data_IF_287101368559
#
_entry.id   IF_287101368559
#
_cell.length_a   1.000
_cell.length_b   1.000
_cell.length_c   1.000
_cell.angle_alpha   90.00
_cell.angle_beta   90.00
_cell.angle_gamma   90.00
#
_symmetry.space_group_name_H-M   'P 1'
#
loop_
_entity.id
_entity.type
_entity.pdbx_description
1 polymer ?
#
# COMPACT_ATOMS: atom_id res chain seq x y z
N UNK A 1 2.69 1.68 24.84
CA UNK A 1 1.33 1.65 25.50
C UNK A 1 0.46 2.28 26.02
N UNK A 2 0.90 4.01 25.77
CA UNK A 2 0.34 5.02 26.35
C UNK A 2 -0.36 5.80 24.63
N UNK A 3 -0.01 5.56 23.87
CA UNK A 3 -0.22 6.13 22.39
C UNK A 3 -1.93 6.10 21.95
N UNK A 4 -2.55 4.80 22.32
CA UNK A 4 -3.78 4.60 21.95
C UNK A 4 -4.61 5.58 22.62
N UNK A 5 -4.64 5.86 24.32
CA UNK A 5 -4.99 6.53 25.30
C UNK A 5 -5.01 7.82 24.96
N UNK A 6 -3.80 8.46 24.79
CA UNK A 6 -3.57 9.48 24.33
C UNK A 6 -4.36 10.13 23.11
N UNK A 7 -4.48 9.97 22.11
CA UNK A 7 -5.12 10.15 21.08
C UNK A 7 -6.66 9.58 21.41
N UNK A 8 -6.98 8.93 21.66
CA UNK A 8 -8.43 9.03 22.75
C UNK A 8 -8.72 9.86 23.44
N UNK A 9 -8.44 10.10 24.61
CA UNK A 9 -8.35 11.56 25.21
C UNK A 9 -8.16 12.71 24.07
N UNK A 10 -7.41 12.88 23.58
CA UNK A 10 -7.27 13.97 22.25
C UNK A 10 -8.45 13.77 21.21
N UNK A 11 -9.33 12.92 21.07
CA UNK A 11 -10.40 12.50 20.40
C UNK A 11 -11.57 13.73 20.63
N UNK A 12 -11.89 13.03 21.85
CA UNK A 12 -12.54 13.63 22.66
C UNK A 12 -12.65 15.40 23.31
N UNK A 13 -11.35 16.02 23.22
CA UNK A 13 -11.29 17.04 23.58
C UNK A 13 -11.23 17.89 21.97
N UNK A 14 -11.20 17.47 20.98
CA UNK A 14 -11.41 17.63 19.61
C UNK A 14 -13.13 17.76 19.60
N UNK A 15 -13.36 16.86 19.71
CA UNK A 15 -15.14 16.76 20.24
C UNK A 15 -16.14 18.15 20.35
N UNK A 16 -15.15 18.04 22.00
CA UNK A 16 -16.13 19.15 22.51
C UNK A 16 -15.62 20.59 21.83
N UNK A 17 -14.68 20.99 21.04
CA UNK A 17 -14.65 22.29 21.06
C UNK A 17 -14.25 22.05 19.44
N UNK A 18 -15.73 21.14 18.88
CA UNK A 18 -16.26 21.41 17.27
C UNK A 18 -15.30 21.11 16.35
N UNK A 19 -14.02 20.44 16.72
CA UNK A 19 -12.72 19.99 15.32
C UNK A 19 -13.47 18.32 14.85
N UNK A 20 -14.22 18.17 14.26
CA UNK A 20 -14.62 17.16 14.21
C UNK A 20 -13.43 16.45 13.01
N UNK A 21 -13.04 16.67 12.41
CA UNK A 21 -11.73 16.50 11.14
C UNK A 21 -10.71 15.71 12.47
N UNK A 22 -10.07 16.71 13.13
CA UNK A 22 -9.19 16.48 14.39
C UNK A 22 -9.65 15.56 15.57
N UNK A 23 -10.87 15.23 16.01
CA UNK A 23 -11.42 14.21 16.48
C UNK A 23 -11.54 12.69 16.05
N UNK A 24 -11.96 12.85 14.50
CA UNK A 24 -12.10 11.75 13.89
C UNK A 24 -10.72 10.98 13.57
N UNK A 25 -9.60 11.97 13.40
CA UNK A 25 -7.97 11.76 13.00
C UNK A 25 -7.83 10.89 14.50
N UNK A 26 -7.68 11.60 15.29
CA UNK A 26 -7.05 10.85 16.36
C UNK A 26 -7.98 9.79 16.86
N UNK A 27 -9.45 9.65 16.75
CA UNK A 27 -9.83 8.84 17.17
C UNK A 27 -9.53 7.30 15.92
N UNK A 28 -9.34 7.57 14.98
CA UNK A 28 -8.67 6.54 13.82
C UNK A 28 -7.48 6.39 14.64
N UNK A 29 -6.54 6.84 14.82
CA UNK A 29 -5.52 6.53 15.24
C UNK A 29 -5.15 5.87 16.39
N UNK A 30 -6.24 6.08 17.21
CA UNK A 30 -6.62 5.69 18.69
C UNK A 30 -7.04 4.23 18.23
N UNK A 31 -7.81 3.94 17.41
CA UNK A 31 -8.16 2.55 17.00
C UNK A 31 -7.27 1.63 16.44
N UNK A 32 -6.80 2.40 15.99
CA UNK A 32 -5.25 1.81 14.93
C UNK A 32 -4.56 1.22 15.60
N UNK A 33 -3.97 1.50 16.92
CA UNK A 33 -3.13 1.93 18.19
C UNK A 33 -3.83 0.61 18.87
N UNK A 34 -5.18 0.40 19.26
CA UNK A 34 -5.69 -0.32 19.91
C UNK A 34 -5.90 -2.29 19.19
N UNK A 35 -6.19 -2.16 17.84
CA UNK A 35 -6.47 -3.15 16.87
C UNK A 35 -4.89 -3.80 16.78
N UNK A 36 -3.80 -3.05 16.71
CA UNK A 36 -2.20 -2.89 16.39
C UNK A 36 -1.90 -4.50 17.49
N UNK A 37 -2.67 -3.81 19.13
CA UNK A 37 -2.24 -4.86 19.83
C UNK A 37 -2.35 -6.27 19.95
N UNK A 38 -3.40 -7.01 19.67
CA UNK A 38 -3.79 -8.10 19.47
C UNK A 38 -3.49 -8.59 18.18
N UNK A 39 -3.31 -8.04 17.12
CA UNK A 39 -2.82 -8.51 15.81
C UNK A 39 -1.57 -9.03 15.56
N UNK A 40 -0.54 -8.22 16.89
CA UNK A 40 0.85 -8.74 16.77
C UNK A 40 1.33 -9.87 17.26
N UNK A 41 -0.06 -10.52 18.04
CA UNK A 41 0.52 -12.18 18.81
C UNK A 41 0.28 -12.84 18.30
N UNK A 42 -0.53 -13.52 17.18
CA UNK A 42 -1.12 -14.14 16.01
C UNK A 42 0.06 -13.92 15.19
N UNK A 43 0.50 -12.87 14.56
CA UNK A 43 1.65 -12.13 13.78
C UNK A 43 2.90 -12.89 14.29
N UNK A 44 3.97 -12.84 15.53
CA UNK A 44 4.71 -13.12 15.76
C UNK A 44 4.70 -14.52 16.42
N UNK A 45 3.40 -15.28 17.14
CA UNK A 45 3.19 -16.59 17.59
C UNK A 45 3.27 -17.20 16.88
N UNK A 46 2.04 -17.43 15.43
CA UNK A 46 2.10 -18.19 14.45
C UNK A 46 2.51 -17.61 13.06
N UNK A 47 1.96 -16.94 12.60
CA UNK A 47 2.36 -16.18 11.14
C UNK A 47 4.30 -16.32 10.85
N UNK A 48 4.98 -15.79 11.80
CA UNK A 48 6.47 -16.26 12.23
C UNK A 48 6.68 -17.44 11.61
N UNK A 49 6.91 -18.29 12.49
CA UNK A 49 7.24 -19.56 12.32
C UNK A 49 6.73 -20.32 11.40
N UNK A 50 5.30 -20.43 10.84
CA UNK A 50 4.75 -20.41 9.41
C UNK A 50 5.55 -20.08 8.12
N UNK A 51 5.53 -18.73 8.30
CA UNK A 51 6.37 -18.29 7.50
C UNK A 51 7.66 -18.23 7.42
N UNK A 52 8.57 -18.63 8.02
CA UNK A 52 10.37 -19.24 8.20
C UNK A 52 10.25 -20.06 7.24
N UNK A 53 9.50 -21.45 7.68
CA UNK A 53 9.54 -23.11 7.34
C UNK A 53 8.57 -23.54 6.42
N UNK A 54 7.58 -22.51 6.29
CA UNK A 54 6.45 -23.42 5.20
C UNK A 54 6.75 -22.33 3.59
N UNK A 55 6.56 -20.89 3.98
CA UNK A 55 6.16 -19.86 3.23
C UNK A 55 6.92 -18.58 2.89
N UNK A 56 8.41 -18.84 2.75
CA UNK A 56 9.17 -17.67 2.77
C UNK A 56 9.18 -16.47 1.60
N UNK A 57 8.60 -16.65 0.66
CA UNK A 57 8.07 -15.41 -0.50
C UNK A 57 7.17 -15.31 -0.41
N UNK A 58 5.80 -15.66 -0.64
CA UNK A 58 4.69 -14.65 -0.37
C UNK A 58 4.13 -14.49 0.78
N UNK A 59 4.80 -15.64 1.84
CA UNK A 59 4.20 -14.93 3.30
C UNK A 59 2.67 -14.59 2.98
N UNK A 60 1.94 -15.60 2.72
CA UNK A 60 0.74 -15.22 2.75
C UNK A 60 -0.27 -15.28 3.92
N UNK A 61 0.32 -16.11 5.17
CA UNK A 61 -0.47 -15.56 6.41
C UNK A 61 0.01 -14.23 7.12
N UNK A 62 1.03 -14.16 6.94
CA UNK A 62 1.07 -12.17 7.54
C UNK A 62 0.29 -11.61 7.06
N UNK A 63 0.45 -11.80 5.51
CA UNK A 63 -0.41 -10.53 4.62
C UNK A 63 -1.63 -11.03 4.82
N UNK A 64 -2.34 -11.85 4.78
CA UNK A 64 -3.80 -11.87 5.47
C UNK A 64 -3.94 -11.55 6.89
N UNK A 65 -3.63 -11.56 7.58
CA UNK A 65 -3.77 -11.25 8.96
C UNK A 65 -3.28 -8.97 8.94
N UNK A 66 -2.26 -8.89 8.11
CA UNK A 66 -2.59 -7.40 7.56
C UNK A 66 -3.72 -6.67 7.02
N UNK A 67 -3.96 -7.42 5.72
CA UNK A 67 -5.23 -6.83 4.80
C UNK A 67 -6.51 -7.10 6.40
N UNK A 68 -6.33 -7.62 7.11
CA UNK A 68 -7.77 -8.26 8.12
C UNK A 68 -7.75 -6.91 8.95
N UNK A 69 -6.09 -7.19 9.87
CA UNK A 69 -6.01 -5.51 10.30
C UNK A 69 -6.75 -4.15 10.00
N UNK A 70 -5.84 -3.52 8.75
CA UNK A 70 -5.94 -2.48 7.77
C UNK A 70 -7.46 -2.56 7.54
N UNK A 71 -8.42 -3.48 6.93
CA UNK A 71 -9.52 -3.17 6.99
C UNK A 71 -10.62 -3.35 7.94
N UNK A 72 -9.91 -3.69 9.19
CA UNK A 72 -10.63 -3.51 10.35
C UNK A 72 -10.66 -1.66 10.79
N UNK A 73 -9.49 -1.72 10.78
CA UNK A 73 -8.90 -0.35 10.91
C UNK A 73 -9.80 0.63 10.24
N UNK A 74 -10.32 0.74 8.72
CA UNK A 74 -10.91 1.75 7.96
C UNK A 74 -11.93 1.86 8.18
N UNK A 75 -12.94 0.41 8.53
CA UNK A 75 -13.96 0.10 8.16
C UNK A 75 -15.21 1.22 9.29
N UNK A 76 -14.86 1.88 10.13
CA UNK A 76 -15.61 2.53 11.23
C UNK A 76 -15.25 4.06 10.70
N UNK A 77 -14.51 4.03 10.13
CA UNK A 77 -14.39 5.88 9.31
C UNK A 77 -14.90 6.17 7.93
N UNK A 78 -14.10 5.17 7.03
CA UNK A 78 -15.02 5.45 6.06
C UNK A 78 -15.13 3.67 5.00
N UNK A 79 -15.62 4.11 3.96
CA UNK A 79 -16.14 2.56 2.74
C UNK A 79 -14.77 2.80 1.76
N UNK A 80 -14.11 1.73 1.45
CA UNK A 80 -13.74 1.42 0.12
C UNK A 80 -14.14 0.66 -1.19
N UNK A 81 -14.33 1.06 -2.24
CA UNK A 81 -14.68 0.78 -3.29
C UNK A 81 -13.70 0.30 -3.95
N UNK A 82 -14.21 -1.04 -4.67
CA UNK A 82 -12.31 -1.38 -5.69
C UNK A 82 -13.32 -1.55 -7.27
N UNK A 83 -13.29 -0.91 -8.02
CA UNK A 83 -13.98 -1.43 -9.72
C UNK A 83 -12.96 -2.24 -10.28
N UNK A 84 -13.39 -2.79 -10.89
CA UNK A 84 -12.36 -3.60 -12.09
C UNK A 84 -11.45 -4.80 -11.16
N UNK A 85 -11.38 -5.28 -10.18
CA UNK A 85 -10.47 -6.51 -9.89
C UNK A 85 -11.17 -7.64 -10.41
N UNK A 86 -11.97 -7.46 -10.50
CA UNK A 86 -12.89 -9.25 -11.06
C UNK A 86 -12.03 -9.34 -12.02
N UNK A 87 -12.66 -8.42 -12.53
CA UNK A 87 -11.71 -8.27 -14.34
C UNK A 87 -10.61 -8.50 -14.85
N UNK A 88 -9.63 -7.71 -14.07
CA UNK A 88 -8.02 -7.91 -13.82
C UNK A 88 -7.68 -9.21 -13.50
N UNK A 89 -8.70 -10.04 -12.45
CA UNK A 89 -8.05 -11.30 -11.58
C UNK A 89 -8.10 -12.25 -12.66
N UNK A 90 -9.27 -12.28 -13.57
CA UNK A 90 -9.45 -13.51 -14.51
C UNK A 90 -8.57 -13.29 -15.53
N UNK A 91 -8.04 -11.89 -16.46
CA UNK A 91 -6.81 -11.89 -16.90
C UNK A 91 -5.19 -12.38 -16.52
N UNK A 92 -4.64 -12.42 -15.60
CA UNK A 92 -3.91 -12.42 -14.57
C UNK A 92 -4.00 -14.03 -14.41
N UNK A 93 -5.29 -14.46 -14.00
CA UNK A 93 -5.11 -16.19 -14.43
C UNK A 93 -4.35 -16.52 -12.61
N UNK A 94 -3.93 -16.03 -11.62
CA UNK A 94 -3.52 -16.32 -10.77
C UNK A 94 -2.00 -16.07 -10.78
N UNK A 95 -1.88 -15.37 -12.20
CA UNK A 95 -0.03 -14.99 -11.97
C UNK A 95 0.05 -13.94 -11.32
N UNK A 96 1.52 -13.88 -10.65
CA UNK A 96 1.92 -12.51 -9.93
C UNK A 96 2.19 -11.60 -10.67
N UNK A 97 2.11 -10.54 -10.17
CA UNK A 97 1.93 -9.00 -10.94
C UNK A 97 2.85 -7.71 -10.48
N UNK A 98 3.02 -6.54 -10.98
CA UNK A 98 3.45 -5.54 -10.66
C UNK A 98 2.49 -4.39 -10.69
N UNK A 99 1.72 -4.09 -9.08
CA UNK A 99 0.92 -3.19 -9.16
C UNK A 99 1.60 -1.78 -8.96
N UNK A 100 0.94 -1.17 -9.87
CA UNK A 100 1.06 0.43 -9.72
C UNK A 100 0.40 1.64 -9.37
N UNK A 101 0.18 2.23 -8.50
CA UNK A 101 -0.64 3.01 -7.98
C UNK A 101 -0.04 4.64 -8.09
N UNK A 102 -0.83 5.59 -8.15
CA UNK A 102 -0.79 7.29 -7.40
C UNK A 102 -0.84 6.94 -5.77
N UNK A 103 -0.05 8.41 -5.76
CA UNK A 103 0.26 8.19 -4.15
C UNK A 103 -0.02 10.06 -3.53
N UNK A 104 -0.93 9.90 -2.99
CA UNK A 104 -1.56 10.64 -2.42
C UNK A 104 -1.63 11.62 -1.30
N UNK A 105 -1.51 10.19 0.00
CA UNK A 105 -2.08 9.91 1.16
C UNK A 105 -1.18 8.71 2.30
N UNK A 106 -1.11 8.91 3.25
CA UNK A 106 -1.18 7.40 4.02
C UNK A 106 -1.70 6.61 4.35
N UNK A 107 -3.17 6.68 3.90
CA UNK A 107 -4.48 6.53 3.33
C UNK A 107 -4.14 5.36 2.08
N UNK A 108 -3.28 5.70 1.53
CA UNK A 108 -3.10 5.05 0.20
C UNK A 108 -2.86 3.13 0.39
N UNK A 109 -1.82 3.34 1.54
CA UNK A 109 -1.34 2.05 1.90
C UNK A 109 -2.65 1.15 2.76
N UNK A 110 -3.66 1.47 3.60
CA UNK A 110 -5.13 1.04 3.88
C UNK A 110 -5.81 0.59 2.62
N UNK A 111 -5.68 1.85 1.95
CA UNK A 111 -6.63 1.14 0.83
C UNK A 111 -6.27 0.02 -0.18
N UNK A 112 -4.44 0.15 -0.25
CA UNK A 112 -3.72 -1.46 -0.64
C UNK A 112 -4.35 -2.47 -0.10
N UNK A 113 -5.19 -2.45 1.10
CA UNK A 113 -5.25 -4.20 1.67
C UNK A 113 -6.83 -4.23 0.92
N UNK A 114 -7.35 -3.33 0.58
CA UNK A 114 -8.67 -3.43 -0.16
C UNK A 114 -8.49 -4.79 -2.11
N UNK A 115 -7.15 -4.57 -2.30
CA UNK A 115 -6.69 -5.35 -3.32
C UNK A 115 -6.87 -6.70 -3.14
N UNK A 116 -6.83 -7.40 -4.30
CA UNK A 116 -7.27 -8.79 -3.60
C UNK A 116 -6.67 -9.32 -2.26
N UNK A 117 -7.63 -10.24 -1.63
CA UNK A 117 -7.40 -10.97 -0.36
C UNK A 117 -6.49 -11.99 -0.84
N UNK A 118 -6.26 -12.66 -1.70
CA UNK A 118 -5.99 -14.28 -1.81
C UNK A 118 -4.58 -14.35 -2.06
N UNK A 119 -4.24 -12.94 -3.21
CA UNK A 119 -2.85 -12.56 -3.44
C UNK A 119 -2.10 -11.91 -2.44
N UNK A 120 -0.95 -12.53 -2.24
CA UNK A 120 0.43 -12.01 -1.38
C UNK A 120 0.86 -10.47 -1.92
N UNK A 121 0.69 -9.36 -1.13
CA UNK A 121 1.12 -8.47 -1.82
C UNK A 121 1.68 -7.42 -1.13
N UNK A 122 3.33 -7.47 -1.86
CA UNK A 122 4.35 -6.61 -0.85
C UNK A 122 4.38 -5.36 -1.41
N UNK A 123 4.94 -4.66 -0.75
CA UNK A 123 4.57 -2.70 -1.06
C UNK A 123 6.28 -2.58 -0.85
N UNK A 124 6.99 -1.64 -1.92
CA UNK A 124 8.18 -1.10 -1.91
C UNK A 124 7.71 0.23 -0.71
N UNK A 125 8.38 0.15 -0.09
CA UNK A 125 8.54 1.08 1.02
C UNK A 125 9.76 2.14 1.68
N UNK A 126 10.21 3.05 2.24
CA UNK A 126 10.78 4.05 2.05
C UNK A 126 12.04 3.02 3.78
N UNK A 127 12.98 2.90 3.77
CA UNK A 127 13.81 2.15 4.20
C UNK A 127 13.73 2.86 5.83
N UNK A 128 13.38 3.92 6.19
CA UNK A 128 13.54 4.13 7.37
C UNK A 128 12.32 3.94 8.54
N UNK A 129 11.60 3.48 7.57
CA UNK A 129 10.13 2.64 8.27
C UNK A 129 10.29 1.37 8.77
N UNK A 130 11.01 0.79 8.12
CA UNK A 130 11.42 -0.92 8.73
C UNK A 130 12.49 -0.63 10.27
N UNK A 131 12.49 0.53 10.45
CA UNK A 131 13.63 0.76 11.80
C UNK A 131 12.49 1.32 12.93
N UNK A 132 11.43 1.54 12.86
CA UNK A 132 10.11 1.76 13.55
C UNK A 132 9.83 0.94 14.19
N UNK A 133 10.13 0.19 15.84
CA UNK A 133 9.47 -0.76 15.86
C UNK A 133 8.40 -1.21 16.41
N UNK A 134 8.24 -2.94 16.13
CA UNK A 134 7.07 -3.02 15.96
C UNK A 134 6.39 -2.91 14.58
N UNK A 135 6.05 -1.80 13.79
CA UNK A 135 5.97 -1.57 12.32
C UNK A 135 6.52 -2.16 11.56
N UNK A 136 8.07 -1.81 11.74
CA UNK A 136 8.89 -2.56 10.58
C UNK A 136 8.98 -3.86 10.89
N UNK A 137 9.36 -4.19 12.03
CA UNK A 137 9.12 -5.88 12.31
C UNK A 137 8.07 -6.50 11.43
N UNK A 138 7.02 -6.13 11.75
CA UNK A 138 5.73 -6.65 10.78
C UNK A 138 5.75 -6.22 9.38
N UNK A 139 6.44 -5.37 9.47
CA UNK A 139 6.65 -5.00 7.57
C UNK A 139 7.90 -6.41 7.06
N UNK A 140 8.76 -6.54 7.67
CA UNK A 140 9.88 -7.03 7.52
C UNK A 140 9.63 -8.68 7.80
N UNK A 141 8.00 -9.16 8.36
CA UNK A 141 7.52 -10.42 8.69
C UNK A 141 6.97 -10.47 7.12
N UNK A 142 6.26 -9.63 6.87
CA UNK A 142 5.42 -9.85 5.76
C UNK A 142 5.64 -9.76 4.40
N UNK A 143 7.00 -9.42 4.20
CA UNK A 143 7.76 -9.70 3.09
C UNK A 143 8.13 -8.04 2.23
N UNK A 144 7.67 -7.10 2.77
CA UNK A 144 7.86 -5.55 2.24
C UNK A 144 9.55 -5.72 2.22
N UNK A 145 9.59 -5.26 1.03
CA UNK A 145 10.39 -3.83 0.07
C UNK A 145 11.01 -3.08 0.57
N UNK A 146 12.77 -2.95 1.45
CA UNK A 146 12.75 -1.39 1.70
C UNK A 146 13.32 -1.11 0.74
N UNK A 147 13.09 0.55 0.63
CA UNK A 147 13.44 1.26 -1.13
C UNK A 147 14.58 2.20 0.12
N UNK A 148 16.09 2.22 -0.11
CA UNK A 148 16.99 3.20 0.79
C UNK A 148 17.50 4.08 -0.85
N UNK A 149 17.30 5.22 -0.43
CA UNK A 149 17.32 6.40 -1.84
C UNK A 149 19.38 6.64 -1.97
N UNK A 150 19.78 6.18 -0.79
CA UNK A 150 21.17 6.12 -0.99
C UNK A 150 21.87 4.69 -1.65
N UNK A 151 21.36 4.26 -1.74
CA UNK A 151 21.79 3.01 -2.63
C UNK A 151 21.54 3.10 -3.92
N UNK A 152 21.98 1.96 -5.22
CA UNK A 152 21.83 2.61 -6.31
C UNK A 152 20.28 1.27 -6.36
N UNK A 153 19.46 1.94 -7.62
CA UNK A 153 18.26 1.21 -7.26
C UNK A 153 18.11 -0.43 -8.02
N UNK A 154 19.08 -0.56 -8.26
CA UNK A 154 19.25 -2.07 -9.07
C UNK A 154 18.77 -3.37 -8.19
N UNK A 155 19.66 -3.00 -6.40
CA UNK A 155 19.09 -3.99 -5.62
C UNK A 155 17.33 -4.03 -5.35
N UNK A 156 16.81 -2.68 -5.23
CA UNK A 156 15.19 -3.11 -4.98
C UNK A 156 14.46 -4.07 -6.41
N UNK A 157 15.33 -3.97 -7.46
CA UNK A 157 14.56 -4.28 -9.13
C UNK A 157 14.78 -5.94 -8.77
N UNK A 158 16.19 -6.36 -8.46
CA UNK A 158 16.34 -7.66 -8.11
C UNK A 158 15.56 -8.42 -6.98
N UNK A 159 15.81 -7.38 -5.89
CA UNK A 159 14.67 -8.16 -4.63
C UNK A 159 13.37 -8.47 -5.20
N UNK A 160 12.45 -7.63 -5.82
CA UNK A 160 11.48 -7.68 -6.46
C UNK A 160 11.50 -8.73 -7.50
N UNK A 161 11.90 -8.56 -8.17
CA UNK A 161 12.26 -9.79 -9.42
C UNK A 161 12.06 -11.65 -8.74
N UNK A 162 13.04 -11.32 -7.53
CA UNK A 162 12.94 -12.66 -6.69
C UNK A 162 11.38 -13.11 -6.09
N UNK A 163 10.93 -11.76 -5.65
CA UNK A 163 9.66 -12.05 -5.25
C UNK A 163 8.43 -12.70 -6.01
N UNK A 164 8.53 -11.77 -7.64
CA UNK A 164 7.85 -12.31 -8.45
C UNK A 164 8.02 -13.63 -9.16
N UNK A 165 9.28 -14.11 -9.23
CA UNK A 165 9.42 -15.27 -9.65
C UNK A 165 9.05 -16.66 -8.96
N UNK A 166 8.64 -15.96 -7.38
CA UNK A 166 8.38 -17.05 -6.50
C UNK A 166 6.79 -16.62 -5.87
N UNK A 167 6.23 -16.17 -6.76
CA UNK A 167 4.65 -16.05 -6.78
C UNK A 167 3.74 -14.70 -6.23
N UNK A 168 4.79 -14.17 -5.57
CA UNK A 168 4.50 -12.56 -5.00
C UNK A 168 4.21 -11.72 -5.78
N UNK A 169 3.12 -10.75 -5.81
CA UNK A 169 2.99 -9.33 -6.37
C UNK A 169 3.41 -8.12 -5.84
N UNK A 170 3.77 -7.72 -6.25
CA UNK A 170 4.68 -6.05 -6.23
C UNK A 170 4.05 -4.90 -6.03
N UNK A 171 3.48 -4.40 -5.04
CA UNK A 171 2.91 -2.77 -5.16
C UNK A 171 3.98 -1.61 -5.01
N UNK A 172 3.96 -0.68 -5.91
CA UNK A 172 5.12 0.48 -5.92
C UNK A 172 3.74 1.50 -6.07
N UNK A 173 4.29 3.05 -5.47
CA UNK A 173 4.08 3.97 -5.79
C UNK A 173 4.86 4.66 -6.78
N UNK A 174 5.03 4.65 -7.74
CA UNK A 174 6.14 5.09 -8.95
C UNK A 174 6.64 6.44 -9.14
N UNK A 175 5.73 7.46 -8.18
CA UNK A 175 5.78 8.91 -7.92
C UNK A 175 7.12 8.98 -7.33
N UNK A 176 7.46 7.89 -6.26
CA UNK A 176 8.35 8.05 -5.42
C UNK A 176 8.14 8.82 -3.84
N UNK A 177 7.42 9.27 -3.60
CA UNK A 177 7.00 10.58 -3.10
C UNK A 177 5.23 10.75 -3.26
N UNK A 178 4.41 10.99 -2.00
CA UNK A 178 3.08 11.89 -2.08
C UNK A 178 3.03 12.91 -2.81
N UNK A 179 1.80 13.01 -3.31
CA UNK A 179 1.61 14.56 -4.22
C UNK A 179 0.81 15.02 -2.99
N UNK A 180 1.36 16.50 -3.18
CA UNK A 180 0.48 17.04 -2.20
C UNK A 180 -1.37 18.27 -3.02
N UNK A 181 -0.81 18.29 -4.00
CA UNK A 181 -1.56 19.13 -4.91
C UNK A 181 -2.70 18.35 -5.64
N UNK A 182 -3.14 16.94 -5.34
CA UNK A 182 -3.36 15.35 -6.28
C UNK A 182 -2.83 15.74 -7.30
N UNK A 183 -2.28 15.96 -8.09
CA UNK A 183 -1.70 15.86 -9.23
C UNK A 183 -0.70 14.83 -9.49
N UNK A 184 -0.97 14.20 -10.83
CA UNK A 184 -0.15 12.56 -10.64
C UNK A 184 1.40 13.35 -11.22
N UNK A 185 2.43 12.58 -10.52
CA UNK A 185 3.56 13.31 -10.68
C UNK A 185 4.24 12.18 -11.74
N UNK A 186 5.38 12.49 -12.08
CA UNK A 186 6.25 12.04 -12.89
C UNK A 186 6.75 10.19 -12.33
N UNK A 187 6.44 9.66 -13.18
CA UNK A 187 6.77 7.55 -12.90
C UNK A 187 8.07 7.65 -12.67
N UNK A 188 8.88 6.94 -12.05
CA UNK A 188 9.97 6.36 -11.88
C UNK A 188 10.21 4.81 -12.85
N UNK A 189 11.34 4.54 -13.77
CA UNK A 189 11.14 3.15 -14.25
C UNK A 189 11.10 2.31 -13.05
N UNK A 190 11.47 2.02 -12.09
CA UNK A 190 11.78 0.85 -11.52
C UNK A 190 10.57 -0.38 -11.30
N UNK A 191 9.23 -0.23 -11.34
CA UNK A 191 8.79 -0.46 -11.44
C UNK A 191 8.00 -1.38 -12.92
N UNK A 192 8.29 -1.26 -13.64
CA UNK A 192 8.20 -1.23 -15.51
C UNK A 192 9.65 -1.99 -15.28
N UNK A 193 10.38 -1.77 -15.17
CA UNK A 193 11.89 -2.89 -15.23
C UNK A 193 11.65 -4.15 -14.32
N UNK A 194 11.04 -3.96 -13.41
CA UNK A 194 10.91 -5.33 -12.47
C UNK A 194 9.88 -6.57 -13.71
N UNK A 195 8.75 -5.55 -13.82
CA UNK A 195 8.04 -6.52 -14.72
C UNK A 195 8.58 -6.79 -16.16
N UNK A 196 9.13 -5.70 -16.66
CA UNK A 196 9.46 -6.39 -17.89
C UNK A 196 11.04 -7.59 -17.83
N UNK A 197 11.39 -7.61 -16.95
CA UNK A 197 12.67 -8.51 -16.93
C UNK A 197 12.02 -9.87 -16.30
N UNK A 198 10.87 -9.62 -14.96
CA UNK A 198 10.18 -10.48 -14.46
C UNK A 198 8.91 -11.30 -15.71
N UNK A 199 9.02 -10.92 -16.64
CA UNK A 199 7.81 -10.89 -17.82
C UNK A 199 6.55 -11.09 -17.09
N UNK A 200 6.41 -10.06 -16.03
CA UNK A 200 4.87 -10.09 -15.75
C UNK A 200 4.29 -9.23 -15.91
N UNK A 201 2.70 -8.91 -15.66
CA UNK A 201 2.29 -8.03 -15.99
C UNK A 201 2.60 -6.28 -15.34
N UNK A 202 2.42 -5.31 -15.44
CA UNK A 202 1.81 -4.25 -14.92
C UNK A 202 0.47 -4.17 -14.55
N UNK A 203 0.20 -3.39 -13.13
CA UNK A 203 -1.36 -3.26 -12.97
C UNK A 203 -1.74 -2.30 -12.87
N UNK A 204 -2.37 -1.36 -13.32
CA UNK A 204 -2.23 0.14 -12.72
C UNK A 204 -3.20 0.30 -11.87
N UNK A 205 -3.52 0.90 -10.99
CA UNK A 205 -4.60 1.49 -10.12
C UNK A 205 -4.90 2.54 -9.86
N UNK A 206 -5.85 3.25 -9.89
CA UNK A 206 -6.00 4.61 -9.59
C UNK A 206 -6.68 4.53 -8.33
N UNK A 207 -6.13 5.59 -7.02
CA UNK A 207 -6.03 5.47 -5.68
C UNK A 207 -7.13 7.26 -5.94
N UNK A 208 -8.42 7.33 -5.46
CA UNK A 208 -9.15 8.89 -5.18
C UNK A 208 -9.72 9.08 -3.86
N UNK A 209 -9.52 9.84 -3.63
CA UNK A 209 -10.20 10.70 -2.24
C UNK A 209 -8.93 10.72 -1.04
N UNK A 210 -8.56 9.91 -0.68
CA UNK A 210 -7.20 9.32 0.15
C UNK A 210 -6.34 10.93 0.07
N UNK A 211 -6.01 11.44 -0.78
CA UNK A 211 -5.52 13.26 -0.34
C UNK A 211 -6.49 14.49 0.02
N UNK A 212 -7.62 14.05 -0.32
CA UNK A 212 -8.65 14.56 0.37
C UNK A 212 -9.29 14.49 1.94
N UNK A 213 -9.13 12.84 2.15
CA UNK A 213 -9.53 12.48 3.60
C UNK A 213 -8.27 12.73 4.66
N UNK A 214 -7.27 12.55 4.11
CA UNK A 214 -5.94 12.77 4.95
C UNK A 214 -4.76 12.93 4.33
N UNK A 215 -4.82 14.97 3.77
CA UNK A 215 -3.72 15.45 2.96
C UNK A 215 -1.98 14.95 3.80
N UNK A 216 -1.24 15.30 3.14
CA UNK A 216 -0.03 15.45 3.40
C UNK A 216 0.02 16.60 4.50
N UNK A 217 0.46 16.11 5.68
CA UNK A 217 0.61 16.78 7.21
C UNK A 217 -0.36 16.85 7.86
N UNK A 218 -1.60 16.40 7.38
CA UNK A 218 -2.57 16.22 8.70
C UNK A 218 -2.17 14.64 8.72
N UNK A 219 -1.23 14.10 8.88
CA UNK A 219 -0.92 12.91 9.30
C UNK A 219 -0.48 12.94 11.23
N UNK A 220 -0.20 11.64 11.70
CA UNK A 220 0.22 11.41 12.48
C UNK A 220 0.60 12.44 13.75
N UNK A 221 1.83 12.75 12.95
CA UNK A 221 2.75 13.76 13.63
C UNK A 221 2.14 15.19 13.95
N UNK A 222 0.90 15.73 13.23
CA UNK A 222 0.46 16.80 13.29
C UNK A 222 -0.82 17.37 14.23
N UNK A 223 -1.31 16.13 15.02
CA UNK A 223 -2.56 16.04 15.49
C UNK A 223 -3.67 15.89 14.31
N UNK A 224 -3.34 14.64 13.42
CA UNK A 224 -4.05 13.80 12.91
C UNK A 224 -5.29 14.20 12.39
N UNK A 225 -5.94 14.85 11.00
CA UNK A 225 -7.29 15.12 10.98
C UNK A 225 -7.55 14.20 9.88
N UNK A 226 -8.71 13.40 9.81
CA UNK A 226 -9.68 12.55 8.85
C UNK A 226 -11.17 13.25 8.80
N UNK A 227 -11.02 14.12 7.74
CA UNK A 227 -12.32 14.17 6.71
C UNK A 227 -13.36 13.15 6.46
N UNK A 228 -14.86 13.58 6.37
CA UNK A 228 -15.55 12.78 6.26
C UNK A 228 -15.32 12.29 4.75
N UNK A 229 -15.85 10.85 3.74
CA UNK A 229 -15.45 10.76 2.90
C UNK A 229 -15.14 9.26 2.44
N UNK A 230 -15.53 8.79 1.40
CA UNK A 230 -15.14 7.13 1.28
C UNK A 230 -13.69 7.33 0.28
N UNK A 231 -12.85 5.87 -0.06
CA UNK A 231 -11.92 5.90 -1.11
C UNK A 231 -12.44 4.51 -2.11
N UNK A 232 -12.43 5.44 -3.52
CA UNK A 232 -12.46 4.82 -4.40
C UNK A 232 -11.40 4.43 -5.11
N UNK A 233 -11.18 3.04 -6.09
CA UNK A 233 -10.16 2.24 -6.16
C UNK A 233 -10.39 1.60 -7.45
N UNK A 234 -9.78 2.09 -8.75
CA UNK A 234 -9.81 1.54 -10.10
C UNK A 234 -9.03 0.67 -10.73
N UNK A 235 -8.99 -0.60 -10.57
CA UNK A 235 -7.70 -1.67 -10.92
C UNK A 235 -8.06 -1.72 -12.60
N UNK A 236 -6.97 -1.25 -13.18
CA UNK A 236 -7.08 -1.37 -14.54
C UNK A 236 -6.54 -2.98 -15.20
N UNK A 237 -7.10 -3.00 -16.75
CA UNK A 237 -6.69 -3.70 -17.48
C UNK A 237 -5.27 -4.53 -17.04
N UNK A 238 -4.30 -5.55 -17.10
CA UNK A 238 -2.94 -5.87 -17.01
C UNK A 238 -2.42 -5.01 -18.02
N UNK A 239 -1.30 -4.69 -18.24
CA UNK A 239 -0.29 -3.97 -19.18
C UNK A 239 0.68 -5.13 -19.25
N UNK A 240 1.11 -5.27 -20.53
CA UNK A 240 2.60 -5.79 -20.49
C UNK A 240 3.96 -5.31 -21.48
N UNK A 241 4.49 -5.34 -21.45
CA UNK A 241 5.87 -4.76 -22.14
C UNK A 241 5.98 -5.44 -23.48
N UNK A 242 5.68 -4.19 -24.62
CA UNK A 242 5.95 -4.57 -25.91
C UNK A 242 7.23 -4.95 -26.24
N UNK A 243 7.72 -6.28 -26.84
CA UNK A 243 9.25 -6.09 -27.29
C UNK A 243 9.44 -5.37 -28.32
N UNK A 244 8.35 -4.62 -29.43
CA UNK A 244 8.43 -4.39 -30.77
C UNK A 244 8.96 -2.99 -30.69
N UNK A 245 8.67 -2.18 -29.14
CA UNK A 245 9.02 -1.20 -29.32
C UNK A 245 10.52 -0.19 -28.83
N UNK A 246 10.96 0.67 -29.24
CA UNK A 246 12.10 0.95 -28.96
C UNK A 246 12.95 0.47 -28.12
N UNK A 247 11.43 1.08 -26.80
CA UNK A 247 11.99 1.17 -25.05
C UNK A 247 10.88 0.37 -24.49
N UNK A 248 10.58 -0.27 -24.39
CA UNK A 248 9.85 -1.02 -24.11
C UNK A 248 9.36 -0.86 -22.35
N UNK A 249 10.36 -0.52 -21.64
CA UNK A 249 10.10 0.22 -20.64
C UNK A 249 9.50 1.42 -20.28
N UNK A 250 9.70 1.87 -21.04
CA UNK A 250 9.21 3.42 -21.23
C UNK A 250 7.98 4.11 -21.75
N UNK A 251 7.56 2.91 -23.16
CA UNK A 251 6.22 2.75 -23.07
C UNK A 251 5.16 1.87 -22.33
N UNK A 252 5.64 0.75 -21.55
CA UNK A 252 4.51 0.27 -20.50
C UNK A 252 4.81 1.43 -19.52
N UNK A 253 5.50 2.44 -18.78
CA UNK A 253 5.69 3.21 -18.16
C UNK A 253 4.17 4.44 -18.56
N UNK A 254 4.69 5.08 -19.39
CA UNK A 254 3.17 5.72 -19.87
C UNK A 254 2.24 5.02 -20.29
N UNK A 255 1.86 4.37 -20.50
CA UNK A 255 0.43 3.61 -20.35
C UNK A 255 -0.42 3.47 -19.70
N UNK A 256 0.82 2.91 -18.21
CA UNK A 256 0.18 2.54 -17.11
C UNK A 256 0.08 4.25 -16.54
N UNK A 257 0.89 5.21 -16.39
CA UNK A 257 0.94 6.33 -16.38
C UNK A 257 -1.07 7.26 -16.52
N UNK A 258 -1.02 6.75 -18.35
CA UNK A 258 -2.16 7.42 -19.11
C UNK A 258 -3.53 6.47 -17.93
N UNK A 259 -3.28 5.20 -18.01
CA UNK A 259 -4.29 4.78 -17.42
C UNK A 259 -4.97 4.95 -16.35
N UNK A 260 -4.06 5.42 -15.19
CA UNK A 260 -4.41 5.99 -14.00
C UNK A 260 -4.44 7.18 -14.04
N UNK A 261 -3.90 8.39 -14.87
CA UNK A 261 -4.56 9.69 -15.09
C UNK A 261 -6.05 9.89 -15.86
N UNK A 262 -6.53 8.87 -16.56
CA UNK A 262 -7.88 8.84 -16.97
C UNK A 262 -8.96 8.62 -16.04
N UNK A 263 -8.51 8.54 -14.98
CA UNK A 263 -9.39 8.23 -13.61
C UNK A 263 -9.46 8.70 -12.28
N UNK A 264 -8.48 10.37 -12.32
CA UNK A 264 -8.23 10.84 -11.30
C UNK A 264 -9.08 11.89 -11.32
#
# INVERSE_FOLDING_TARGET
>A
SFFPLASGAAAAYHSINGDDDAARGCAFFSWTGWLSLPATIPMFLVAAPYTLLCDPYERSLPDKVAKTWGRCTTAPFFTTTVEGLEACEKQLNGRPAVFVANHQSWLDIYASFWLDWDRALKIVSKASIFRIPLCGWVMSLIGHVPYDRSKPGGHVVGACEKLVENGASILFFPEGSRSKDGRLKPFKPGAFVVAARAGCAVVPVTIKNTGYLMPVGDEFYAGGRLRRGDVEMVVHAPLYADPTKADPVADLQERAREAIASRL
#
